data_IF_274372732692
#
_entry.id   IF_274372732692
#
_cell.length_a   1.000
_cell.length_b   1.000
_cell.length_c   1.000
_cell.angle_alpha   90.00
_cell.angle_beta   90.00
_cell.angle_gamma   90.00
#
_symmetry.space_group_name_H-M   'P 1'
#
loop_
_entity.id
_entity.type
_entity.pdbx_description
1 polymer ?
#
# COMPACT_ATOMS: atom_id res chain seq x y z
N UNK A 1 9.77 -9.22 37.23
CA UNK A 1 10.27 -9.21 35.47
C UNK A 1 10.13 -7.83 35.00
N UNK A 2 11.27 -7.50 34.58
CA UNK A 2 11.30 -5.97 33.91
C UNK A 2 9.98 -5.46 32.70
N UNK A 3 9.99 -3.77 32.56
CA UNK A 3 9.08 -3.69 31.42
C UNK A 3 10.12 -4.53 30.12
N UNK A 4 11.14 -4.19 30.41
CA UNK A 4 12.27 -4.52 29.06
C UNK A 4 11.89 -5.87 28.84
N UNK A 5 12.29 -6.66 30.09
CA UNK A 5 12.09 -8.62 29.84
C UNK A 5 10.32 -8.99 29.11
N UNK A 6 9.82 -8.61 29.35
CA UNK A 6 8.29 -8.26 28.97
C UNK A 6 8.21 -7.39 27.88
N UNK A 7 8.58 -6.93 27.19
CA UNK A 7 8.89 -6.56 25.82
C UNK A 7 9.51 -7.29 25.04
N UNK A 8 10.50 -7.62 25.56
CA UNK A 8 11.21 -8.64 25.03
C UNK A 8 10.79 -10.26 24.81
N UNK A 9 9.82 -10.40 25.46
CA UNK A 9 9.10 -12.09 25.80
C UNK A 9 7.84 -11.31 24.39
N UNK A 10 7.91 -10.49 24.27
CA UNK A 10 6.27 -10.13 23.55
C UNK A 10 6.82 -10.35 22.46
N UNK A 11 8.54 -9.65 21.94
CA UNK A 11 9.06 -9.53 20.52
C UNK A 11 9.17 -11.24 20.28
N UNK A 12 10.05 -11.75 21.44
CA UNK A 12 10.19 -13.37 21.14
C UNK A 12 8.90 -13.97 20.65
N UNK A 13 7.64 -14.01 21.59
CA UNK A 13 6.69 -15.16 20.94
C UNK A 13 6.23 -14.10 19.58
N UNK A 14 6.49 -13.43 19.17
CA UNK A 14 5.90 -12.73 17.52
C UNK A 14 6.76 -13.88 16.54
N UNK A 15 8.05 -14.00 16.78
CA UNK A 15 9.38 -14.58 16.04
C UNK A 15 8.58 -16.42 16.27
N UNK A 16 8.55 -16.55 16.99
CA UNK A 16 7.49 -17.85 17.40
C UNK A 16 6.50 -18.46 17.49
N UNK A 17 5.48 -17.81 16.17
CA UNK A 17 4.48 -18.40 15.56
C UNK A 17 4.74 -19.39 15.06
N UNK A 18 4.52 -20.54 14.93
CA UNK A 18 4.79 -22.12 14.44
C UNK A 18 3.72 -22.98 14.16
N UNK A 19 2.36 -21.82 14.28
CA UNK A 19 1.16 -22.77 14.05
C UNK A 19 0.61 -21.86 13.56
N UNK A 20 -0.08 -22.46 12.01
CA UNK A 20 -1.17 -21.36 11.01
C UNK A 20 -2.35 -21.62 11.85
N UNK A 21 -3.68 -20.19 11.18
CA UNK A 21 -4.23 -20.71 11.71
C UNK A 21 -5.46 -21.47 11.82
N UNK A 22 -4.82 -22.59 10.85
CA UNK A 22 -5.34 -23.90 10.38
C UNK A 22 -5.00 -25.10 11.76
N UNK A 23 -4.48 -24.49 12.42
CA UNK A 23 -3.38 -25.83 13.18
C UNK A 23 -2.43 -26.52 12.69
N UNK A 24 -1.90 -26.14 11.62
CA UNK A 24 -0.73 -26.83 10.86
C UNK A 24 0.07 -26.14 11.28
N UNK A 25 1.27 -27.13 11.56
CA UNK A 25 2.71 -26.89 12.34
C UNK A 25 3.31 -26.17 10.61
N UNK A 26 4.09 -24.62 10.93
CA UNK A 26 4.30 -24.01 9.68
C UNK A 26 5.72 -24.84 9.14
N UNK A 27 5.80 -25.08 8.16
CA UNK A 27 7.23 -25.91 7.80
C UNK A 27 8.78 -25.19 7.93
N UNK A 28 9.76 -25.38 8.93
CA UNK A 28 10.94 -25.51 8.68
C UNK A 28 11.88 -24.99 7.29
N UNK A 29 12.32 -23.26 6.88
CA UNK A 29 13.11 -23.46 6.14
C UNK A 29 14.30 -24.43 6.05
N UNK A 30 15.10 -24.42 4.88
CA UNK A 30 16.15 -24.97 4.70
C UNK A 30 17.73 -24.76 5.84
N UNK A 31 17.78 -22.91 5.19
CA UNK A 31 18.58 -22.59 6.39
C UNK A 31 18.69 -22.35 7.92
N UNK A 32 18.03 -22.12 7.82
CA UNK A 32 17.41 -22.86 9.49
C UNK A 32 17.21 -23.94 10.32
N UNK A 33 17.20 -25.13 9.41
CA UNK A 33 17.01 -25.84 9.92
C UNK A 33 17.96 -26.82 9.72
N UNK A 34 19.24 -26.47 8.57
CA UNK A 34 20.52 -26.78 9.03
C UNK A 34 21.23 -26.14 9.86
N UNK A 35 21.17 -24.75 10.62
CA UNK A 35 21.56 -24.45 11.63
C UNK A 35 21.38 -24.84 13.14
N UNK A 36 19.78 -25.57 12.97
CA UNK A 36 19.04 -26.26 14.51
C UNK A 36 19.91 -27.60 14.23
N UNK A 37 20.36 -28.25 13.49
CA UNK A 37 21.73 -29.41 13.40
C UNK A 37 22.88 -29.63 13.93
N UNK A 38 23.25 -27.86 13.10
CA UNK A 38 24.67 -27.68 13.35
C UNK A 38 24.80 -27.09 14.65
N UNK A 39 23.70 -26.53 15.14
CA UNK A 39 23.67 -26.29 16.88
C UNK A 39 23.53 -27.70 17.80
N UNK A 40 22.66 -28.25 17.39
CA UNK A 40 22.58 -29.84 18.12
C UNK A 40 24.25 -30.40 18.79
N UNK A 41 25.23 -29.65 19.02
CA UNK A 41 26.34 -30.42 19.80
C UNK A 41 26.60 -29.96 21.31
N UNK A 42 27.35 -30.90 21.86
CA UNK A 42 27.54 -30.67 23.04
C UNK A 42 26.79 -30.78 24.45
N UNK A 43 25.66 -31.53 24.18
CA UNK A 43 24.15 -31.57 24.93
C UNK A 43 24.39 -33.08 25.68
N UNK A 44 24.04 -32.83 26.78
CA UNK A 44 23.60 -33.97 27.92
C UNK A 44 22.35 -34.50 27.46
N UNK A 45 22.20 -35.64 26.58
CA UNK A 45 20.89 -36.43 26.09
C UNK A 45 20.26 -37.57 26.60
N UNK A 46 19.10 -37.36 27.30
CA UNK A 46 18.33 -38.15 27.83
C UNK A 46 17.40 -38.96 27.32
N UNK A 47 16.87 -40.61 28.04
CA UNK A 47 15.77 -41.01 27.32
C UNK A 47 13.94 -40.63 27.76
N UNK A 48 14.03 -40.12 29.22
CA UNK A 48 13.06 -40.23 29.43
C UNK A 48 12.51 -38.52 29.30
N UNK A 49 11.60 -37.90 28.81
CA UNK A 49 10.75 -37.09 28.38
C UNK A 49 10.80 -35.92 29.83
N UNK A 50 11.30 -34.77 30.00
CA UNK A 50 11.57 -33.99 30.91
C UNK A 50 10.88 -32.76 30.43
N UNK A 51 10.19 -31.63 30.88
CA UNK A 51 10.47 -30.37 30.68
C UNK A 51 11.81 -30.11 29.69
N UNK A 52 11.29 -29.06 29.05
CA UNK A 52 12.40 -29.21 27.61
C UNK A 52 13.61 -28.06 28.34
N UNK A 53 13.07 -27.04 29.22
CA UNK A 53 14.23 -26.41 30.03
C UNK A 53 14.90 -27.29 31.08
N UNK A 54 14.23 -28.49 31.11
CA UNK A 54 15.34 -28.96 32.74
C UNK A 54 16.47 -29.62 31.65
N UNK A 55 15.73 -30.47 30.51
CA UNK A 55 16.98 -32.31 29.79
C UNK A 55 16.36 -32.12 28.32
N UNK A 56 17.51 -32.67 27.39
CA UNK A 56 17.33 -32.76 26.30
C UNK A 56 16.71 -34.39 26.60
N UNK A 57 15.19 -34.22 26.11
CA UNK A 57 14.92 -36.06 25.72
C UNK A 57 15.57 -36.37 24.31
N UNK A 58 16.17 -37.79 23.80
CA UNK A 58 16.17 -37.91 22.47
C UNK A 58 14.76 -37.68 21.76
N UNK A 59 13.79 -38.24 22.65
CA UNK A 59 12.69 -37.94 21.53
C UNK A 59 12.24 -37.06 20.80
N UNK A 60 12.86 -35.55 21.99
CA UNK A 60 12.68 -34.36 21.65
C UNK A 60 13.16 -33.93 20.52
N UNK A 61 14.67 -34.36 20.32
CA UNK A 61 15.54 -34.09 19.26
C UNK A 61 14.88 -35.14 17.82
N UNK A 62 14.61 -36.53 17.89
CA UNK A 62 13.78 -36.98 16.63
C UNK A 62 12.56 -35.93 16.22
N UNK A 63 11.99 -35.86 17.19
CA UNK A 63 10.77 -35.24 17.27
C UNK A 63 10.99 -33.76 16.05
N UNK A 64 11.67 -33.39 16.35
CA UNK A 64 12.46 -32.27 15.82
C UNK A 64 13.23 -32.41 14.58
N UNK A 65 13.91 -33.39 14.44
CA UNK A 65 14.58 -33.91 12.80
C UNK A 65 13.85 -34.28 11.89
N UNK A 66 12.76 -35.17 12.38
CA UNK A 66 11.48 -35.74 11.63
C UNK A 66 10.64 -34.67 11.26
N UNK A 67 10.51 -33.67 11.56
CA UNK A 67 9.93 -32.34 11.19
C UNK A 67 10.72 -31.75 10.27
N UNK A 68 11.57 -32.38 9.86
CA UNK A 68 12.47 -31.26 8.78
C UNK A 68 12.26 -32.02 7.09
N UNK A 69 11.79 -31.37 6.43
CA UNK A 69 11.46 -32.01 5.34
C UNK A 69 12.85 -31.92 4.40
N UNK A 70 13.71 -31.18 4.68
CA UNK A 70 14.84 -31.80 3.70
C UNK A 70 15.58 -33.17 3.83
N UNK A 71 15.73 -33.76 3.51
CA UNK A 71 16.30 -35.22 3.64
C UNK A 71 17.60 -35.41 4.15
N UNK A 72 17.82 -35.13 3.31
CA UNK A 72 19.90 -34.53 3.92
C UNK A 72 20.32 -34.23 4.96
N UNK A 73 19.44 -32.85 5.40
CA UNK A 73 19.76 -32.20 6.70
C UNK A 73 19.55 -32.94 7.73
N UNK A 74 18.22 -33.69 7.53
CA UNK A 74 17.29 -34.61 8.79
C UNK A 74 18.11 -35.68 9.03
N UNK A 75 18.88 -36.63 7.48
CA UNK A 75 19.81 -37.54 7.70
C UNK A 75 21.49 -37.29 8.41
N UNK A 76 22.01 -35.79 8.30
CA UNK A 76 23.04 -35.50 9.28
C UNK A 76 22.50 -35.11 10.04
N UNK A 77 21.68 -34.70 10.63
CA UNK A 77 20.92 -34.10 12.10
C UNK A 77 21.09 -35.38 12.76
N UNK A 78 20.43 -37.11 11.84
CA UNK A 78 20.62 -38.27 12.98
C UNK A 78 21.90 -38.74 13.35
N UNK A 79 22.62 -38.57 12.07
CA UNK A 79 23.91 -39.06 12.52
C UNK A 79 25.02 -37.85 13.44
N UNK A 80 24.55 -36.74 13.86
CA UNK A 80 25.07 -35.68 14.53
C UNK A 80 24.94 -35.88 16.30
N UNK A 81 23.76 -36.61 16.28
CA UNK A 81 23.31 -37.15 17.59
C UNK A 81 24.53 -37.99 18.27
N UNK A 82 24.95 -38.91 17.91
CA UNK A 82 25.80 -39.72 18.61
C UNK A 82 27.52 -39.18 17.99
N UNK A 83 27.44 -38.49 17.22
CA UNK A 83 29.09 -38.19 16.87
C UNK A 83 29.37 -36.84 17.78
N UNK A 84 28.48 -35.73 18.09
CA UNK A 84 29.05 -34.34 19.12
C UNK A 84 28.19 -34.42 20.50
N UNK A 85 27.22 -35.17 20.65
CA UNK A 85 26.95 -35.36 21.96
C UNK A 85 26.94 -36.77 22.66
N UNK A 86 26.89 -36.32 24.34
CA UNK A 86 27.05 -37.12 25.17
C UNK A 86 25.29 -38.22 25.80
N UNK A 87 25.44 -39.34 25.11
CA UNK A 87 24.17 -39.48 25.47
C UNK A 87 23.91 -40.52 26.93
N UNK A 88 22.93 -41.10 27.48
CA UNK A 88 22.98 -41.83 28.59
C UNK A 88 22.99 -42.78 27.71
N UNK A 89 23.38 -44.35 29.03
CA UNK A 89 23.22 -45.75 28.39
C UNK A 89 22.12 -45.89 28.27
N UNK A 90 21.12 -45.50 28.94
CA UNK A 90 19.66 -45.50 28.79
C UNK A 90 18.69 -44.99 27.52
N UNK A 91 19.58 -43.75 26.97
CA UNK A 91 19.26 -43.23 26.15
C UNK A 91 19.69 -43.63 24.28
N UNK A 92 20.97 -44.77 24.83
CA UNK A 92 21.45 -45.03 23.69
C UNK A 92 20.72 -46.43 23.23
N UNK A 93 20.40 -47.09 24.43
CA UNK A 93 19.69 -48.48 24.09
C UNK A 93 18.41 -48.12 23.51
N UNK A 94 17.86 -47.02 23.82
CA UNK A 94 16.43 -46.84 23.52
C UNK A 94 16.35 -46.40 22.19
N UNK A 95 17.21 -45.95 21.23
CA UNK A 95 17.58 -45.04 20.43
C UNK A 95 16.83 -45.05 19.31
N UNK A 96 16.43 -46.69 18.73
CA UNK A 96 15.31 -47.03 17.43
C UNK A 96 13.95 -46.72 18.40
N UNK A 97 13.89 -46.89 19.39
CA UNK A 97 11.96 -46.71 19.83
C UNK A 97 11.75 -45.09 20.05
N UNK A 98 13.02 -44.41 20.45
CA UNK A 98 13.04 -42.90 20.28
C UNK A 98 12.54 -42.43 19.22
N UNK A 99 13.10 -42.81 18.14
CA UNK A 99 13.77 -42.68 16.63
C UNK A 99 12.15 -42.64 16.13
N UNK A 100 11.72 -44.55 16.52
CA UNK A 100 10.49 -44.17 15.74
C UNK A 100 9.23 -43.61 16.35
N UNK A 101 9.37 -42.72 17.36
CA UNK A 101 8.20 -42.59 18.46
C UNK A 101 8.09 -40.78 18.10
N UNK A 102 9.42 -40.72 17.38
CA UNK A 102 9.22 -39.16 16.96
C UNK A 102 9.07 -38.92 15.52
N UNK A 103 9.09 -39.58 14.81
CA UNK A 103 8.38 -39.89 13.72
C UNK A 103 7.18 -39.74 13.59
N UNK A 104 6.43 -40.12 14.75
CA UNK A 104 4.44 -40.23 14.70
C UNK A 104 4.35 -38.84 15.10
N UNK A 105 5.38 -38.15 15.65
CA UNK A 105 4.94 -36.62 16.23
C UNK A 105 5.94 -35.57 15.79
N UNK A 106 6.32 -35.64 14.56
CA UNK A 106 7.40 -34.53 13.79
C UNK A 106 6.54 -32.98 13.91
N UNK A 107 7.61 -31.92 14.71
CA UNK A 107 7.53 -30.71 15.25
C UNK A 107 9.24 -30.13 15.18
N UNK A 108 9.79 -29.76 13.86
CA UNK A 108 10.99 -29.41 13.85
C UNK A 108 11.46 -27.99 14.61
N UNK A 109 10.41 -27.23 15.03
CA UNK A 109 10.26 -26.01 15.35
C UNK A 109 11.03 -26.21 17.33
N UNK A 110 11.03 -27.36 17.85
CA UNK A 110 11.36 -28.01 18.55
C UNK A 110 12.87 -27.76 18.96
N UNK A 111 13.18 -27.91 17.65
CA UNK A 111 14.86 -28.00 17.82
C UNK A 111 15.79 -26.51 17.86
N UNK A 112 14.48 -25.18 18.04
CA UNK A 112 15.01 -24.12 17.99
C UNK A 112 14.82 -23.94 19.98
N UNK A 113 13.76 -24.45 20.32
CA UNK A 113 13.68 -24.71 21.65
C UNK A 113 14.68 -25.41 22.35
N UNK A 114 15.02 -26.49 22.31
CA UNK A 114 16.43 -27.43 22.76
C UNK A 114 17.51 -25.99 22.76
N UNK A 115 17.82 -24.79 21.43
CA UNK A 115 18.83 -24.25 21.49
C UNK A 115 18.70 -23.65 22.23
N UNK A 116 17.52 -22.75 22.34
CA UNK A 116 17.39 -21.59 23.22
C UNK A 116 17.69 -22.23 24.94
N UNK A 117 17.28 -23.36 25.47
CA UNK A 117 17.68 -23.35 26.79
C UNK A 117 18.89 -24.16 26.82
N UNK A 118 20.01 -24.69 26.33
CA UNK A 118 20.68 -25.79 26.15
C UNK A 118 21.86 -25.55 25.44
N UNK A 119 21.63 -24.89 24.59
CA UNK A 119 22.70 -23.83 23.61
C UNK A 119 22.87 -22.44 23.68
N UNK A 120 22.24 -21.70 24.98
CA UNK A 120 22.12 -20.22 24.47
C UNK A 120 23.07 -19.12 23.56
N UNK A 121 24.25 -19.16 23.59
CA UNK A 121 24.83 -18.62 23.06
C UNK A 121 24.70 -18.57 21.46
N UNK A 122 24.77 -19.80 21.48
CA UNK A 122 24.84 -20.19 19.85
C UNK A 122 23.23 -19.45 19.33
N UNK A 123 21.56 -19.81 19.94
CA UNK A 123 20.66 -19.86 19.92
C UNK A 123 20.61 -18.05 19.68
N UNK A 124 21.12 -17.34 20.64
CA UNK A 124 21.27 -15.92 20.82
C UNK A 124 21.96 -15.28 18.98
N UNK A 125 22.90 -15.66 19.05
CA UNK A 125 23.76 -15.50 17.63
C UNK A 125 23.39 -15.91 16.44
N UNK A 126 23.02 -16.99 16.44
CA UNK A 126 22.86 -17.69 15.23
C UNK A 126 21.56 -17.62 15.07
N UNK A 127 20.47 -18.71 15.48
CA UNK A 127 18.98 -18.97 15.47
C UNK A 127 17.60 -17.93 15.45
N UNK A 128 18.39 -16.66 16.83
CA UNK A 128 17.24 -15.45 16.66
C UNK A 128 17.19 -14.82 15.43
N UNK A 129 18.84 -14.56 15.53
CA UNK A 129 18.56 -13.74 13.90
C UNK A 129 18.16 -14.12 12.47
N UNK A 130 18.15 -15.28 12.58
CA UNK A 130 17.54 -16.16 11.21
C UNK A 130 16.28 -16.15 11.50
N UNK A 131 15.48 -16.37 12.37
CA UNK A 131 14.05 -16.40 13.06
C UNK A 131 13.46 -15.05 12.87
N UNK A 132 14.31 -13.79 12.87
CA UNK A 132 13.67 -12.82 12.36
C UNK A 132 13.79 -12.29 11.43
N UNK A 133 14.78 -12.71 10.37
CA UNK A 133 14.86 -12.65 9.04
C UNK A 133 13.51 -13.49 8.33
N UNK A 134 13.55 -14.72 8.60
CA UNK A 134 12.43 -15.35 7.98
C UNK A 134 11.32 -14.92 8.39
N UNK A 135 10.49 -14.28 9.35
CA UNK A 135 9.47 -13.48 9.62
C UNK A 135 9.29 -12.31 8.76
N UNK A 136 10.32 -11.54 8.62
CA UNK A 136 10.18 -10.56 7.94
C UNK A 136 9.86 -10.39 6.42
N UNK A 137 10.50 -11.82 5.74
CA UNK A 137 10.43 -12.05 4.47
C UNK A 137 9.10 -12.77 4.20
N UNK A 138 8.84 -13.49 5.50
CA UNK A 138 7.08 -13.91 4.75
C UNK A 138 6.48 -12.51 4.94
N UNK A 139 6.56 -12.06 5.97
CA UNK A 139 5.80 -10.85 6.50
C UNK A 139 5.96 -10.22 4.87
N UNK A 140 6.71 -10.02 4.59
CA UNK A 140 6.78 -9.08 3.18
C UNK A 140 6.06 -10.04 1.95
N UNK A 141 6.45 -11.30 1.72
CA UNK A 141 6.33 -11.89 0.42
C UNK A 141 4.12 -12.02 0.97
N UNK A 142 3.73 -11.77 1.65
CA UNK A 142 2.24 -11.76 2.35
C UNK A 142 1.69 -10.62 1.30
N UNK A 143 2.49 -9.58 2.06
CA UNK A 143 2.07 -8.30 1.50
C UNK A 143 2.75 -7.96 0.05
N UNK A 144 3.09 -8.39 -0.72
CA UNK A 144 3.10 -8.38 -2.17
C UNK A 144 2.18 -9.58 -2.49
N UNK A 145 2.10 -10.66 -2.37
CA UNK A 145 0.71 -11.57 -2.75
C UNK A 145 -0.32 -10.55 -2.68
N UNK A 146 -0.99 -10.14 -1.71
CA UNK A 146 -1.74 -8.78 -1.54
C UNK A 146 -2.06 -7.82 -2.41
N UNK A 147 -1.13 -7.42 -2.77
CA UNK A 147 -0.71 -6.51 -3.62
C UNK A 147 -0.99 -6.39 -5.09
N UNK A 148 -0.95 -8.33 -5.46
CA UNK A 148 -1.43 -8.48 -6.65
C UNK A 148 -2.49 -8.39 -6.62
N UNK A 149 -3.50 -9.17 -5.65
CA UNK A 149 -5.04 -9.45 -5.86
C UNK A 149 -5.58 -7.85 -5.50
N UNK A 150 -5.14 -6.32 -5.22
CA UNK A 150 -6.07 -4.94 -4.95
C UNK A 150 -6.32 -4.82 -6.43
N UNK A 151 -7.06 -4.60 -6.44
CA UNK A 151 -7.79 -3.78 -7.69
C UNK A 151 -7.67 -2.14 -8.12
N UNK A 152 -6.50 -1.68 -8.48
CA UNK A 152 -6.09 -0.65 -8.62
C UNK A 152 -6.91 0.23 -9.44
N UNK A 153 -7.21 1.37 -8.36
CA UNK A 153 -8.06 2.46 -8.68
C UNK A 153 -7.52 3.99 -8.71
N UNK A 154 -7.82 4.68 -10.13
CA UNK A 154 -7.42 6.28 -10.23
C UNK A 154 -8.72 7.01 -9.59
N UNK A 155 -8.32 7.79 -9.28
CA UNK A 155 -9.06 8.73 -8.77
C UNK A 155 -9.78 9.24 -9.72
N UNK A 156 -11.62 9.21 -9.69
CA UNK A 156 -12.38 9.60 -10.71
C UNK A 156 -13.34 10.89 -9.70
N UNK A 157 -12.98 12.02 -10.09
CA UNK A 157 -14.47 12.85 -9.56
C UNK A 157 -15.87 12.37 -9.89
N UNK A 158 -16.11 12.23 -10.90
CA UNK A 158 -17.67 12.25 -10.85
C UNK A 158 -18.39 10.86 -10.11
N UNK A 159 -17.30 9.93 -9.94
CA UNK A 159 -17.87 8.93 -8.79
C UNK A 159 -17.97 9.64 -7.34
N UNK A 160 -19.66 9.48 -6.63
CA UNK A 160 -19.64 10.27 -5.44
C UNK A 160 -18.76 9.03 -3.88
N UNK A 161 -17.60 9.46 -4.19
CA UNK A 161 -16.88 8.39 -3.16
C UNK A 161 -16.06 9.65 -2.53
N UNK A 162 -15.67 9.49 -1.17
CA UNK A 162 -14.89 10.83 -0.32
C UNK A 162 -14.28 9.59 0.94
N UNK A 163 -13.40 10.55 1.34
CA UNK A 163 -12.74 10.05 3.03
C UNK A 163 -14.16 10.07 3.99
N UNK A 164 -15.62 10.69 3.47
CA UNK A 164 -16.50 10.17 4.58
C UNK A 164 -16.84 8.84 4.11
N UNK A 165 -16.98 8.22 3.33
CA UNK A 165 -17.91 7.10 2.75
C UNK A 165 -16.47 5.87 3.39
N UNK A 166 -15.44 6.02 3.20
CA UNK A 166 -14.41 5.35 3.88
C UNK A 166 -14.48 5.57 5.77
N UNK A 167 -14.89 6.49 6.03
CA UNK A 167 -14.94 6.88 7.74
C UNK A 167 -16.34 5.86 8.00
N UNK A 168 -17.44 5.91 7.58
CA UNK A 168 -18.74 5.08 7.83
C UNK A 168 -18.61 3.79 7.59
N UNK A 169 -17.67 3.49 6.62
CA UNK A 169 -17.47 1.82 6.13
C UNK A 169 -16.93 1.08 7.08
N UNK A 170 -15.49 2.04 7.85
CA UNK A 170 -15.24 1.94 8.97
C UNK A 170 -15.91 1.51 10.55
N UNK A 171 -16.70 2.31 10.47
CA UNK A 171 -17.66 2.41 11.43
C UNK A 171 -18.94 1.28 11.65
N UNK A 172 -19.09 0.75 10.14
CA UNK A 172 -19.62 -0.26 9.84
C UNK A 172 -19.46 -1.30 9.83
N UNK A 173 -18.14 -1.60 10.64
CA UNK A 173 -17.10 -2.75 10.29
C UNK A 173 -16.75 -3.48 9.06
N UNK A 174 -17.04 -2.55 7.63
CA UNK A 174 -17.25 -3.39 6.37
C UNK A 174 -16.24 -3.69 6.04
N UNK A 175 -15.07 -3.40 6.50
CA UNK A 175 -13.46 -4.10 6.43
C UNK A 175 -13.01 -5.17 6.93
N UNK A 176 -13.83 -6.14 7.55
CA UNK A 176 -13.16 -7.05 8.44
C UNK A 176 -12.21 -7.11 8.96
N UNK A 177 -11.46 -6.45 9.40
CA UNK A 177 -9.84 -6.56 9.79
C UNK A 177 -8.84 -6.68 8.76
N UNK A 178 -9.49 -6.18 7.53
CA UNK A 178 -8.57 -6.22 6.81
C UNK A 178 -7.88 -4.94 5.86
N UNK A 179 -6.64 -4.62 6.15
CA UNK A 179 -6.17 -3.48 5.59
C UNK A 179 -6.00 -3.03 3.96
N UNK A 180 -5.97 -4.22 3.58
CA UNK A 180 -6.49 -4.38 2.25
C UNK A 180 -7.41 -3.91 1.35
N UNK A 181 -8.75 -3.70 1.99
CA UNK A 181 -9.75 -3.58 1.46
C UNK A 181 -9.97 -1.69 1.96
N UNK A 182 -9.17 -1.17 3.00
CA UNK A 182 -9.46 0.21 3.62
C UNK A 182 -8.13 0.54 2.18
N UNK A 183 -7.24 0.07 2.01
CA UNK A 183 -6.35 0.53 0.78
C UNK A 183 -6.52 0.61 -0.45
N UNK A 184 -7.73 0.00 -0.66
CA UNK A 184 -8.80 -0.14 -2.01
C UNK A 184 -9.24 0.84 -2.41
N UNK A 185 -9.94 1.05 -1.15
CA UNK A 185 -11.01 2.65 -1.09
C UNK A 185 -10.13 3.47 -0.95
N UNK A 186 -9.02 3.79 -0.40
CA UNK A 186 -8.48 4.85 -0.14
C UNK A 186 -7.59 5.31 -1.65
N UNK A 187 -7.29 4.26 -2.44
CA UNK A 187 -7.03 3.96 -3.60
C UNK A 187 -7.86 5.29 -4.84
N UNK A 188 -8.84 5.22 -4.44
CA UNK A 188 -10.24 5.63 -5.15
C UNK A 188 -9.89 7.20 -4.78
N UNK A 189 -9.40 7.74 -3.33
CA UNK A 189 -9.12 9.16 -3.43
C UNK A 189 -8.13 9.03 -2.95
N UNK A 190 -7.06 8.96 -2.48
CA UNK A 190 -5.76 9.50 -2.38
C UNK A 190 -4.84 8.93 -3.06
N UNK A 191 -3.68 9.71 -3.95
CA UNK A 191 -2.07 9.58 -4.50
C UNK A 191 -1.52 10.40 -3.80
N UNK A 192 0.14 10.02 -3.99
CA UNK A 192 1.14 10.40 -3.21
C UNK A 192 2.49 10.49 -4.47
N UNK A 193 3.03 11.87 -4.40
CA UNK A 193 4.03 11.84 -4.85
C UNK A 193 5.18 12.89 -4.65
N UNK A 194 6.66 12.04 -4.78
CA UNK A 194 7.26 12.72 -4.18
C UNK A 194 7.52 14.15 -4.90
N UNK A 195 8.39 15.01 -3.95
CA UNK A 195 8.46 16.19 -3.72
C UNK A 195 10.20 16.48 -2.97
N UNK A 196 10.17 18.13 -3.43
CA UNK A 196 11.85 18.29 -2.41
C UNK A 196 11.68 18.03 -1.07
N UNK A 197 10.72 18.45 -0.25
CA UNK A 197 10.42 18.17 1.05
C UNK A 197 9.99 16.87 1.54
N UNK A 198 9.62 15.92 1.04
CA UNK A 198 9.26 14.43 1.50
C UNK A 198 8.23 13.93 0.07
N UNK A 199 6.79 14.14 0.64
CA UNK A 199 5.26 13.40 -0.08
C UNK A 199 4.48 14.65 0.02
N UNK A 200 3.90 14.62 -0.91
CA UNK A 200 2.65 15.43 -1.27
C UNK A 200 1.76 14.89 -2.04
N UNK A 201 0.64 14.69 -0.96
CA UNK A 201 -0.53 13.97 -1.16
C UNK A 201 -1.59 14.55 -2.24
N UNK A 202 -2.36 14.27 -3.12
CA UNK A 202 -3.45 14.03 -3.83
C UNK A 202 -4.67 13.26 -3.00
N UNK A 203 -5.53 14.57 -2.72
CA UNK A 203 -6.50 14.03 -2.19
C UNK A 203 -7.90 14.65 -2.90
N UNK A 204 -8.81 13.60 -2.77
CA UNK A 204 -10.11 13.71 -3.63
C UNK A 204 -10.98 14.23 -2.67
N UNK A 205 -11.84 15.29 -2.54
CA UNK A 205 -12.49 16.04 -1.26
C UNK A 205 -14.15 16.59 -1.86
N UNK A 206 -14.82 16.56 -1.42
CA UNK A 206 -16.02 17.73 -1.57
C UNK A 206 -16.12 18.73 -1.07
N UNK A 207 -16.42 19.70 -2.94
CA UNK A 207 -16.48 20.91 -2.54
C UNK A 207 -17.30 21.84 -2.59
N UNK A 208 -17.89 21.59 -1.03
CA UNK A 208 -19.35 22.61 -0.79
C UNK A 208 -19.37 23.84 -1.93
N UNK A 209 -18.44 24.76 -2.16
CA UNK A 209 -19.08 25.94 -2.47
C UNK A 209 -19.11 25.71 -4.53
N UNK A 210 -18.20 24.67 -4.40
CA UNK A 210 -18.29 24.21 -6.32
C UNK A 210 -19.39 23.37 -6.45
N UNK A 211 -20.10 22.40 -5.11
CA UNK A 211 -21.00 21.51 -5.08
C UNK A 211 -20.25 20.12 -5.79
N UNK A 212 -19.04 19.62 -6.16
CA UNK A 212 -18.63 18.93 -6.91
C UNK A 212 -17.40 18.50 -6.10
N UNK A 213 -16.60 17.29 -5.88
CA UNK A 213 -15.26 16.70 -5.89
C UNK A 213 -14.28 17.92 -6.99
N UNK A 214 -13.32 18.03 -5.98
CA UNK A 214 -12.14 18.29 -6.48
C UNK A 214 -10.98 18.05 -6.17
N UNK A 215 -9.73 18.30 -6.56
CA UNK A 215 -8.49 17.71 -6.39
C UNK A 215 -7.80 18.84 -4.95
N UNK A 216 -7.31 18.14 -4.03
CA UNK A 216 -6.51 19.04 -3.00
C UNK A 216 -5.55 18.31 -2.98
N UNK A 217 -4.57 19.23 -2.28
CA UNK A 217 -2.96 18.81 -2.07
C UNK A 217 -2.64 19.48 -0.80
N UNK A 218 -1.78 18.26 0.42
CA UNK A 218 -2.12 17.83 1.36
C UNK A 218 -0.69 17.33 1.63
N UNK A 219 0.00 18.33 2.58
CA UNK A 219 1.33 18.06 3.26
C UNK A 219 1.11 16.18 3.73
N UNK A 220 2.20 15.48 4.29
CA UNK A 220 2.01 14.30 5.33
C UNK A 220 1.44 14.75 6.73
N UNK A 221 1.83 15.46 7.47
CA UNK A 221 0.54 15.56 8.70
C UNK A 221 -0.66 15.99 8.54
N UNK A 222 -1.28 17.15 7.42
CA UNK A 222 -2.35 17.21 7.29
C UNK A 222 -3.06 15.88 6.84
N UNK A 223 -2.62 15.02 5.78
CA UNK A 223 -3.17 14.04 6.01
C UNK A 223 -2.97 12.78 6.71
N UNK A 224 -1.82 12.62 7.22
CA UNK A 224 -1.51 11.92 8.39
C UNK A 224 -2.56 12.10 9.56
N UNK A 225 -2.89 13.13 9.81
CA UNK A 225 -4.26 13.18 11.16
C UNK A 225 -5.76 13.12 10.68
N UNK A 226 -5.51 13.17 9.50
CA UNK A 226 -7.40 13.20 8.83
C UNK A 226 -7.33 11.58 9.32
N UNK A 227 -6.03 10.93 8.22
CA UNK A 227 -6.58 9.41 8.56
C UNK A 227 -6.30 8.66 9.75
N UNK A 228 -5.77 9.38 10.86
CA UNK A 228 -5.67 8.80 12.06
C UNK A 228 -6.95 8.74 12.89
N UNK A 229 -7.51 9.72 12.46
CA UNK A 229 -8.92 9.79 13.17
C UNK A 229 -10.19 8.72 12.70
N UNK A 230 -9.88 8.19 11.81
CA UNK A 230 -10.86 7.10 11.04
C UNK A 230 -10.10 6.11 11.84
N UNK A 231 -10.55 5.51 12.94
CA UNK A 231 -10.35 4.43 13.46
C UNK A 231 -11.17 3.12 13.20
N UNK A 232 -10.44 2.14 12.48
CA UNK A 232 -10.53 0.68 11.76
C UNK A 232 -11.46 -0.08 12.99
N UNK A 233 -10.42 -0.63 13.69
CA UNK A 233 -10.33 -1.64 14.83
C UNK A 233 -9.64 -1.32 15.82
N UNK A 234 -10.11 -2.69 16.77
CA UNK A 234 -8.70 -2.58 18.16
C UNK A 234 -7.87 -4.04 17.83
N UNK A 235 -6.48 -3.82 17.76
CA UNK A 235 -5.31 -5.12 17.89
C UNK A 235 -4.95 -5.31 19.51
N UNK A 236 -5.36 -5.84 20.10
CA UNK A 236 -5.28 -5.90 21.59
C UNK A 236 -5.25 -4.31 21.92
N UNK A 237 -3.76 -3.89 22.49
CA UNK A 237 -3.72 -2.32 23.45
C UNK A 237 -3.50 -1.55 21.75
N UNK A 238 -3.24 -1.90 20.58
CA UNK A 238 -3.12 -1.08 19.60
C UNK A 238 -4.54 -0.71 18.79
N UNK A 239 -4.75 0.82 18.72
CA UNK A 239 -5.92 0.91 18.18
C UNK A 239 -4.97 1.37 16.13
N UNK A 240 -6.03 -0.29 15.22
CA UNK A 240 -5.42 -0.11 13.79
C UNK A 240 -6.60 1.18 13.40
N UNK A 241 -6.23 2.35 12.71
CA UNK A 241 -6.52 3.45 11.95
C UNK A 241 -6.36 3.47 10.39
N UNK A 242 -7.27 4.00 9.26
CA UNK A 242 -7.03 4.26 8.24
C UNK A 242 -5.22 4.76 7.49
N UNK A 243 -4.41 5.12 8.61
CA UNK A 243 -3.35 5.53 8.22
C UNK A 243 -2.15 4.12 7.85
N UNK A 244 -2.55 2.94 8.90
CA UNK A 244 -2.00 2.12 8.79
C UNK A 244 -1.95 1.34 7.73
N UNK A 245 -3.31 1.48 6.89
CA UNK A 245 -3.38 1.09 5.45
C UNK A 245 -2.25 1.84 4.64
N UNK A 246 -2.78 3.45 4.91
CA UNK A 246 -1.53 3.84 3.82
C UNK A 246 -0.05 3.74 4.18
N UNK A 247 0.12 3.51 5.18
CA UNK A 247 1.76 3.22 5.46
C UNK A 247 1.89 1.52 4.99
N UNK A 248 1.08 0.50 5.15
CA UNK A 248 0.97 -1.12 4.54
C UNK A 248 1.40 -0.83 3.22
N UNK A 249 0.38 -0.14 2.88
CA UNK A 249 0.58 -0.16 0.98
C UNK A 249 1.05 0.68 0.41
N UNK A 250 1.91 1.85 0.92
CA UNK A 250 2.35 3.21 -0.03
C UNK A 250 2.66 3.00 -1.16
N UNK A 251 3.39 2.05 -1.42
CA UNK A 251 3.64 1.80 -3.24
C UNK A 251 2.65 1.70 -4.12
N UNK A 252 1.41 1.63 -3.77
CA UNK A 252 -0.09 1.50 -4.46
C UNK A 252 -0.23 2.46 -4.51
N UNK A 253 -0.09 4.08 -4.12
CA UNK A 253 -0.75 5.14 -3.66
C UNK A 253 0.75 6.05 -4.68
N UNK A 254 1.25 5.13 -4.57
CA UNK A 254 2.97 6.23 -5.52
C UNK A 254 2.57 6.80 -6.99
N UNK A 255 3.07 7.30 -7.82
CA UNK A 255 3.15 8.25 -8.76
C UNK A 255 4.43 8.88 -8.79
N UNK A 256 5.64 8.95 -9.84
CA UNK A 256 6.66 9.48 -10.09
C UNK A 256 6.27 10.71 -10.55
N UNK A 257 5.32 11.10 -10.45
CA UNK A 257 4.99 13.29 -10.51
C UNK A 257 3.96 13.65 -11.03
N UNK A 258 3.50 14.65 -11.66
CA UNK A 258 2.28 15.28 -12.15
C UNK A 258 2.80 15.83 -13.30
N UNK A 259 1.52 15.30 -14.17
CA UNK A 259 1.66 16.65 -15.47
C UNK A 259 -0.13 16.99 -15.75
N UNK A 260 -0.52 18.11 -16.44
CA UNK A 260 -1.74 18.55 -16.99
C UNK A 260 -2.11 17.21 -17.45
N UNK A 261 -2.12 16.69 -18.42
CA UNK A 261 -2.34 15.50 -19.17
C UNK A 261 -0.76 14.55 -19.53
N UNK A 262 -1.11 13.07 -19.00
CA UNK A 262 0.06 12.23 -19.46
C UNK A 262 -0.91 11.11 -19.71
N UNK A 263 -0.39 10.01 -20.49
CA UNK A 263 -0.58 8.93 -20.78
C UNK A 263 0.42 7.93 -20.36
N UNK A 264 1.14 8.24 -19.59
CA UNK A 264 1.95 7.21 -18.51
C UNK A 264 1.20 7.38 -16.92
N UNK A 265 0.94 5.89 -16.73
CA UNK A 265 0.21 5.66 -15.87
C UNK A 265 1.12 6.21 -14.93
N UNK A 266 2.12 6.08 -14.03
CA UNK A 266 3.12 6.82 -13.26
C UNK A 266 3.42 7.72 -13.04
N UNK A 267 2.46 8.68 -13.83
CA UNK A 267 2.27 9.92 -13.41
C UNK A 267 0.71 10.43 -13.41
N UNK A 268 0.41 11.16 -12.53
CA UNK A 268 -0.92 11.45 -12.35
C UNK A 268 -1.03 12.79 -12.96
N UNK A 269 -2.36 12.51 -13.79
CA UNK A 269 -2.79 13.64 -14.88
C UNK A 269 -3.71 14.45 -13.92
N UNK A 270 -3.20 15.58 -13.97
CA UNK A 270 -4.30 17.03 -13.10
C UNK A 270 -5.37 17.13 -13.70
N UNK A 271 -5.69 16.98 -14.89
CA UNK A 271 -6.23 17.39 -15.98
C UNK A 271 -7.69 16.11 -15.56
N UNK A 272 -8.74 16.72 -15.42
CA UNK A 272 -9.92 15.56 -14.71
C UNK A 272 -11.55 15.68 -15.93
N UNK A 273 -11.08 16.39 -17.53
CA UNK A 273 -12.22 16.65 -18.18
C UNK A 273 -12.76 17.58 -17.94
N UNK A 274 -13.68 18.29 -18.70
CA UNK A 274 -14.31 19.35 -18.53
C UNK A 274 -15.64 19.68 -17.58
N UNK A 275 -16.14 20.45 -17.14
CA UNK A 275 -17.18 20.78 -16.68
C UNK A 275 -18.09 20.06 -17.49
N UNK A 276 -18.65 20.51 -18.61
CA UNK A 276 -20.08 20.02 -19.34
C UNK A 276 -19.43 18.50 -20.14
N UNK A 277 -19.89 17.85 -20.56
CA UNK A 277 -20.10 16.66 -20.85
C UNK A 277 -20.00 16.78 -22.90
N UNK A 278 -19.51 16.24 -23.41
CA UNK A 278 -19.62 16.03 -25.07
C UNK A 278 -20.84 15.99 -25.53
N UNK A 279 -21.85 16.27 -26.06
CA UNK A 279 -23.16 16.24 -26.52
C UNK A 279 -23.16 15.63 -27.80
N UNK A 280 -23.82 14.46 -27.99
CA UNK A 280 -24.10 13.77 -29.48
C UNK A 280 -24.81 14.62 -30.67
N UNK A 281 -25.31 15.84 -30.32
CA UNK A 281 -26.11 16.43 -31.31
C UNK A 281 -25.78 17.96 -30.50
N UNK A 282 -25.93 19.03 -32.08
CA UNK A 282 -25.09 20.40 -31.58
C UNK A 282 -26.93 21.05 -31.65
N UNK A 283 -27.57 21.40 -30.82
CA UNK A 283 -28.95 22.44 -31.47
C UNK A 283 -28.54 23.96 -31.59
N UNK A 284 -28.65 23.75 -33.18
CA UNK A 284 -27.94 25.23 -33.74
C UNK A 284 -28.99 26.39 -33.07
N UNK A 285 -29.93 26.50 -33.09
CA UNK A 285 -31.44 27.28 -32.56
C UNK A 285 -30.55 27.90 -31.50
N UNK A 286 -29.38 26.99 -30.67
CA UNK A 286 -28.86 28.13 -28.89
C UNK A 286 -27.54 28.34 -29.05
N UNK A 287 -27.03 27.70 -29.97
CA UNK A 287 -25.48 28.34 -30.40
C UNK A 287 -25.42 29.27 -31.63
N UNK A 288 -26.22 29.43 -32.41
CA UNK A 288 -26.17 30.74 -33.43
C UNK A 288 -26.04 32.05 -32.99
N UNK A 289 -26.67 32.44 -31.91
CA UNK A 289 -26.33 33.85 -31.10
C UNK A 289 -25.51 33.94 -30.70
N UNK A 290 -24.54 32.76 -30.35
CA UNK A 290 -22.86 33.54 -29.84
C UNK A 290 -22.08 33.45 -31.20
N UNK A 291 -22.78 32.11 -32.35
CA UNK A 291 -21.55 32.14 -33.53
C UNK A 291 -21.54 33.81 -34.49
N UNK A 292 -23.09 34.52 -34.33
CA UNK A 292 -23.63 35.34 -34.82
C UNK A 292 -22.69 37.04 -33.99
N UNK A 293 -22.71 37.03 -32.78
CA UNK A 293 -21.43 37.69 -31.62
C UNK A 293 -20.10 37.04 -32.58
N UNK A 294 -19.55 36.25 -32.55
CA UNK A 294 -18.26 35.70 -33.39
C UNK A 294 -18.58 36.46 -34.60
N UNK A 295 -19.03 36.40 -35.35
CA UNK A 295 -19.18 36.53 -37.15
C UNK A 295 -19.31 38.20 -37.31
N UNK A 296 -19.91 39.08 -36.38
CA UNK A 296 -21.12 39.91 -36.78
C UNK A 296 -19.89 40.85 -35.89
N UNK A 297 -19.78 40.84 -34.93
CA UNK A 297 -18.84 42.24 -33.97
C UNK A 297 -17.36 41.13 -33.43
N UNK A 298 -17.15 40.07 -33.32
CA UNK A 298 -15.33 39.73 -32.66
C UNK A 298 -15.04 39.97 -34.09
N UNK A 299 -15.45 39.27 -34.64
CA UNK A 299 -14.49 39.32 -36.31
C UNK A 299 -14.78 40.58 -37.26
N UNK A 300 -15.42 41.28 -37.22
CA UNK A 300 -16.24 42.30 -37.90
C UNK A 300 -16.48 41.95 -39.68
N UNK A 301 -17.33 40.99 -39.77
CA UNK A 301 -17.60 40.24 -40.60
C UNK A 301 -16.63 39.69 -41.46
N UNK A 302 -15.20 39.78 -40.68
CA UNK A 302 -13.69 38.83 -41.87
C UNK A 302 -14.11 37.66 -41.57
N UNK A 303 -14.65 36.57 -43.12
CA UNK A 303 -14.92 35.34 -42.53
C UNK A 303 -13.50 34.74 -42.47
N UNK A 304 -12.07 34.87 -42.41
CA UNK A 304 -11.04 34.79 -42.50
C UNK A 304 -10.50 34.76 -40.69
N UNK A 305 -11.12 35.77 -40.25
CA UNK A 305 -10.71 35.79 -38.87
C UNK A 305 -12.37 35.21 -38.06
N UNK A 306 -12.81 35.06 -38.49
CA UNK A 306 -13.91 34.59 -38.01
C UNK A 306 -13.52 33.16 -37.91
N UNK A 307 -13.67 32.22 -38.46
CA UNK A 307 -12.94 31.05 -38.77
C UNK A 307 -11.46 30.65 -37.97
N UNK A 308 -10.73 31.48 -37.88
CA UNK A 308 -9.14 31.13 -37.12
C UNK A 308 -9.69 31.00 -35.33
N UNK A 309 -10.68 32.36 -35.50
CA UNK A 309 -10.86 32.02 -33.77
C UNK A 309 -12.09 30.99 -33.39
N UNK A 310 -12.36 30.23 -33.96
CA UNK A 310 -13.10 29.52 -33.92
C UNK A 310 -12.21 28.04 -34.05
N UNK A 311 -11.50 28.15 -35.05
CA UNK A 311 -10.40 26.77 -35.20
C UNK A 311 -9.60 26.97 -33.82
N UNK A 312 -8.79 28.46 -33.82
CA UNK A 312 -8.16 28.06 -32.20
C UNK A 312 -8.74 28.19 -30.92
N UNK A 313 -10.45 28.22 -30.82
CA UNK A 313 -10.91 27.59 -29.77
C UNK A 313 -11.25 26.31 -30.02
N UNK A 314 -11.58 25.63 -30.91
CA UNK A 314 -11.67 24.24 -31.02
C UNK A 314 -10.59 23.39 -30.87
N UNK A 315 -9.14 24.19 -30.73
CA UNK A 315 -7.93 23.09 -30.72
C UNK A 315 -7.80 22.77 -29.17
N UNK A 316 -7.86 24.53 -28.66
CA UNK A 316 -7.92 24.21 -27.02
C UNK A 316 -8.54 23.27 -26.53
N UNK A 317 -10.33 23.03 -26.93
CA UNK A 317 -10.33 22.34 -26.42
C UNK A 317 -10.42 20.60 -26.47
N UNK A 318 -10.16 20.44 -28.51
CA UNK A 318 -9.59 19.21 -28.43
C UNK A 318 -8.38 18.49 -28.53
N UNK A 319 -7.03 19.18 -28.17
CA UNK A 319 -5.70 18.83 -28.29
C UNK A 319 -5.76 19.85 -26.30
N UNK A 320 -6.20 18.73 -25.30
CA UNK A 320 -5.79 19.06 -23.93
C UNK A 320 -4.10 19.03 -23.62
N UNK A 321 -4.22 19.95 -22.59
CA UNK A 321 -2.22 20.72 -22.52
C UNK A 321 -1.83 20.55 -23.83
N UNK A 322 -2.28 21.20 -24.86
CA UNK A 322 -1.65 21.49 -26.17
C UNK A 322 -1.41 22.63 -26.05
N UNK A 323 0.03 23.80 -25.81
CA UNK A 323 -0.25 25.38 -26.07
C UNK A 323 -0.75 25.55 -27.46
N UNK A 324 -1.33 26.92 -27.60
CA UNK A 324 -1.99 27.24 -29.04
C UNK A 324 -0.89 27.86 -29.67
N UNK A 325 0.55 28.31 -28.91
CA UNK A 325 1.66 29.52 -28.85
C UNK A 325 1.06 30.78 -29.63
N UNK A 326 0.17 31.14 -29.58
CA UNK A 326 -0.56 32.33 -30.02
C UNK A 326 -1.65 32.65 -29.06
N UNK A 327 -1.65 34.19 -28.82
CA UNK A 327 -2.54 35.16 -28.07
C UNK A 327 -3.58 36.00 -28.56
N UNK A 328 -5.01 35.80 -28.75
CA UNK A 328 -5.98 36.85 -29.54
C UNK A 328 -5.56 37.89 -28.59
N UNK A 329 -5.79 39.22 -29.57
CA UNK A 329 -5.99 40.15 -28.79
C UNK A 329 -7.59 41.44 -29.58
N UNK A 330 -8.46 41.16 -28.24
CA UNK A 330 -9.92 41.83 -29.23
C UNK A 330 -9.49 43.50 -29.02
N UNK A 331 -9.84 44.27 -29.57
CA UNK A 331 -9.81 45.98 -29.36
C UNK A 331 -11.03 46.12 -29.92
N UNK A 332 -11.08 47.36 -29.42
CA UNK A 332 -12.82 48.27 -29.89
C UNK A 332 -13.29 48.86 -28.74
N UNK A 333 -14.54 49.64 -28.71
CA UNK A 333 -15.19 50.02 -28.01
C UNK A 333 -15.88 49.08 -26.93
N UNK A 334 -16.01 49.70 -25.80
CA UNK A 334 -16.49 49.74 -24.99
C UNK A 334 -18.15 49.21 -25.16
N UNK A 335 -18.37 47.86 -24.24
CA UNK A 335 -19.57 47.67 -24.90
C UNK A 335 -20.54 46.61 -25.88
N UNK A 336 -19.25 46.34 -26.66
CA UNK A 336 -19.37 45.41 -27.92
C UNK A 336 -20.02 44.21 -28.13
N UNK A 337 -19.61 43.68 -26.77
CA UNK A 337 -19.70 42.36 -26.26
C UNK A 337 -18.56 41.56 -26.54
N UNK A 338 -16.82 41.95 -26.57
CA UNK A 338 -15.95 41.43 -26.19
C UNK A 338 -15.94 40.41 -24.51
N UNK A 339 -16.70 40.65 -23.41
CA UNK A 339 -16.29 40.43 -22.48
C UNK A 339 -17.68 39.28 -22.25
N UNK A 340 -18.77 38.88 -23.06
CA UNK A 340 -19.75 38.18 -23.24
C UNK A 340 -18.90 37.12 -24.10
N UNK A 341 -18.53 37.39 -25.06
CA UNK A 341 -17.54 36.40 -26.26
C UNK A 341 -16.51 35.94 -25.06
N UNK A 342 -15.88 36.61 -24.35
CA UNK A 342 -14.86 35.81 -23.46
C UNK A 342 -15.23 34.94 -22.15
N UNK A 343 -16.70 35.48 -21.53
CA UNK A 343 -17.07 35.04 -20.39
C UNK A 343 -17.68 33.22 -20.87
N UNK A 344 -17.89 33.34 -21.63
CA UNK A 344 -18.24 31.62 -22.58
C UNK A 344 -17.46 30.68 -22.65
N UNK A 345 -16.06 31.35 -23.24
CA UNK A 345 -15.13 30.78 -23.22
C UNK A 345 -14.71 30.26 -22.17
N UNK A 346 -14.19 31.03 -20.91
CA UNK A 346 -14.06 31.09 -19.44
C UNK A 346 -15.06 30.01 -18.64
N UNK A 347 -16.03 29.77 -19.12
CA UNK A 347 -17.13 28.90 -18.39
C UNK A 347 -17.14 27.42 -19.02
N UNK A 348 -16.83 27.26 -20.64
CA UNK A 348 -16.36 25.94 -20.81
C UNK A 348 -15.05 25.27 -20.41
N UNK A 349 -14.28 26.35 -20.17
CA UNK A 349 -13.21 25.80 -19.29
C UNK A 349 -13.31 25.79 -18.12
N UNK A 350 -14.28 26.53 -17.19
CA UNK A 350 -14.18 26.45 -16.07
C UNK A 350 -13.26 25.51 -14.92
N UNK A 351 -12.67 25.62 -14.37
CA UNK A 351 -11.60 24.55 -13.64
C UNK A 351 -10.24 25.37 -14.43
N UNK A 352 -10.28 25.14 -15.17
CA UNK A 352 -8.71 25.88 -16.10
C UNK A 352 -8.48 26.83 -16.90
N UNK A 353 -9.70 27.89 -16.70
CA UNK A 353 -9.57 29.39 -16.87
C UNK A 353 -10.21 30.49 -15.82
N UNK A 354 -9.00 31.21 -16.24
CA UNK A 354 -9.46 32.65 -14.90
C UNK A 354 -10.47 33.36 -15.35
N UNK A 355 -11.24 33.64 -14.44
CA UNK A 355 -12.51 34.76 -15.29
C UNK A 355 -11.40 35.60 -15.81
N UNK A 356 -12.36 36.75 -16.33
CA UNK A 356 -11.99 37.99 -17.43
C UNK A 356 -11.04 38.91 -16.21
N UNK A 357 -9.78 39.47 -15.98
CA UNK A 357 -8.95 39.55 -15.17
C UNK A 357 -9.41 41.29 -15.55
N UNK A 358 -9.87 42.27 -14.30
CA UNK A 358 -9.68 43.66 -15.04
C UNK A 358 -8.52 44.83 -14.54
N UNK A 359 -7.81 44.24 -13.28
CA UNK A 359 -6.35 44.59 -12.89
C UNK A 359 -5.23 43.83 -13.33
N UNK A 360 -4.28 44.23 -13.17
CA UNK A 360 -3.06 43.86 -13.33
C UNK A 360 -2.21 43.12 -12.47
N UNK A 361 -2.61 43.21 -10.73
CA UNK A 361 -2.39 42.80 -9.95
C UNK A 361 -2.99 41.47 -9.92
N UNK A 362 -4.11 40.72 -10.06
CA UNK A 362 -5.07 40.00 -9.86
C UNK A 362 -4.39 39.00 -10.99
N UNK A 363 -3.58 39.31 -11.97
CA UNK A 363 -2.27 38.22 -12.61
C UNK A 363 -1.46 37.48 -11.79
N UNK A 364 -1.79 36.30 -11.10
CA UNK A 364 -0.76 35.60 -10.19
C UNK A 364 -0.31 34.27 -11.07
#
# INVERSE_FOLDING_TARGET
MSYKDYAQQQHDRIYGVQIHDEGIIEQMNDELAQECVDGLKNLDIYNYPQPINMEVSLLSIFCGLYGIANESIRAEGKKNIRQFNKLSANADKNCGQASSNGERKPNPWILTKILRYHNKDYYEQIIKPLLKKNYEVKKQSKIVDTVKQIEKHEIDLKYQFTLIDVSSKALNGKYENKLELVAQDLLRIIKAIPCQNGWCFIIKEYDCIAGKNTIKYKNKTALYDQLRSIRLWQDGKKHITAIDALEQYHSLFEKIGMKFTSNNEGIFSVFQGFKYMQLDEVDQTKIDKFLGLVKDTISGNDERVYEYILNWFSFIVQNVGKKTETAITLKGLQGIGKNVFTNVLCELLAGYSSKNITDIDDFV
#
